data_IF_470763469607
#
_entry.id   IF_470763469607
#
_cell.length_a   1.000
_cell.length_b   1.000
_cell.length_c   1.000
_cell.angle_alpha   90.00
_cell.angle_beta   90.00
_cell.angle_gamma   90.00
#
_symmetry.space_group_name_H-M   'P 1'
#
loop_
_entity.id
_entity.type
_entity.pdbx_description
1 polymer ?
#
# COMPACT_ATOMS: atom_id res chain seq x y z
N UNK A 1 -73.74 -34.28 -61.36
CA UNK A 1 -72.59 -33.61 -60.52
C UNK A 1 -71.89 -34.74 -59.45
N UNK A 2 -70.91 -34.19 -59.62
CA UNK A 2 -69.07 -35.18 -58.65
C UNK A 2 -68.13 -35.30 -59.14
N UNK A 3 -67.47 -34.03 -58.91
CA UNK A 3 -65.91 -33.91 -59.85
C UNK A 3 -64.96 -34.99 -58.68
N UNK A 4 -64.64 -35.48 -59.11
CA UNK A 4 -63.33 -35.84 -58.58
C UNK A 4 -61.68 -36.09 -59.35
N UNK A 5 -61.64 -35.19 -58.71
CA UNK A 5 -59.23 -34.95 -59.03
C UNK A 5 -58.88 -35.69 -59.63
N UNK A 6 -57.84 -35.31 -60.61
CA UNK A 6 -56.96 -36.43 -61.18
C UNK A 6 -55.65 -36.53 -60.07
N UNK A 7 -54.98 -37.85 -59.80
CA UNK A 7 -53.65 -38.18 -59.31
C UNK A 7 -52.86 -38.04 -59.71
N UNK A 8 -51.69 -37.51 -59.45
CA UNK A 8 -49.90 -37.50 -60.04
C UNK A 8 -49.40 -38.55 -60.46
N UNK A 9 -48.44 -38.34 -61.56
CA UNK A 9 -48.08 -39.44 -62.32
C UNK A 9 -46.56 -39.65 -61.41
N UNK A 10 -46.14 -41.17 -60.81
CA UNK A 10 -45.44 -41.54 -60.03
C UNK A 10 -43.88 -41.07 -60.80
N UNK A 11 -42.77 -40.77 -60.21
CA UNK A 11 -41.70 -40.28 -60.45
C UNK A 11 -40.57 -41.02 -60.60
N UNK A 12 -39.74 -40.82 -61.70
CA UNK A 12 -38.68 -41.62 -61.69
C UNK A 12 -37.72 -42.08 -60.96
N UNK A 13 -36.83 -43.32 -60.19
CA UNK A 13 -35.68 -43.41 -59.39
C UNK A 13 -34.28 -42.65 -59.85
N UNK A 14 -33.84 -42.17 -58.69
CA UNK A 14 -32.65 -41.89 -58.57
C UNK A 14 -31.77 -42.20 -58.48
N UNK A 15 -30.59 -42.37 -59.39
CA UNK A 15 -29.16 -42.99 -59.37
C UNK A 15 -28.79 -43.17 -57.45
N UNK A 16 -27.82 -43.97 -57.55
CA UNK A 16 -27.26 -44.23 -56.31
C UNK A 16 -26.02 -42.93 -55.90
N UNK A 17 -26.12 -42.76 -54.67
CA UNK A 17 -24.69 -41.74 -54.13
C UNK A 17 -23.67 -41.98 -54.74
N UNK A 18 -22.67 -41.08 -55.25
CA UNK A 18 -21.38 -41.17 -55.10
C UNK A 18 -20.59 -41.60 -53.54
N UNK A 19 -19.88 -42.34 -53.71
CA UNK A 19 -19.19 -42.03 -51.80
C UNK A 19 -17.96 -40.95 -52.15
N UNK A 20 -17.96 -40.41 -51.31
CA UNK A 20 -17.16 -38.57 -50.82
C UNK A 20 -16.16 -39.24 -50.17
N UNK A 21 -14.88 -38.71 -50.68
CA UNK A 21 -13.77 -39.39 -49.96
C UNK A 21 -13.47 -38.80 -48.09
N UNK A 22 -13.20 -39.53 -47.51
CA UNK A 22 -12.92 -39.71 -46.33
C UNK A 22 -12.34 -38.16 -45.68
N UNK A 23 -12.75 -37.68 -44.74
CA UNK A 23 -12.22 -36.48 -43.76
C UNK A 23 -10.73 -37.10 -43.33
N UNK A 24 -9.42 -35.75 -43.74
CA UNK A 24 -8.24 -36.17 -43.18
C UNK A 24 -8.67 -35.88 -41.62
N UNK A 25 -7.44 -37.11 -40.69
CA UNK A 25 -7.58 -37.54 -39.53
C UNK A 25 -7.07 -36.15 -38.68
N UNK A 26 -8.29 -35.74 -37.89
CA UNK A 26 -8.24 -34.17 -36.74
C UNK A 26 -7.11 -34.56 -35.81
N UNK A 27 -5.95 -33.42 -36.32
CA UNK A 27 -4.43 -33.55 -35.95
C UNK A 27 -5.02 -33.28 -33.79
N UNK A 28 -5.59 -34.18 -33.15
CA UNK A 28 -5.71 -34.16 -32.20
C UNK A 28 -4.53 -33.39 -31.49
N UNK A 29 -4.44 -32.24 -30.75
CA UNK A 29 -4.15 -31.47 -29.40
C UNK A 29 -3.11 -32.68 -28.38
N UNK A 30 -1.77 -32.51 -28.88
CA UNK A 30 -0.76 -33.51 -28.05
C UNK A 30 -1.22 -34.03 -26.73
N UNK A 31 -1.64 -34.53 -25.43
CA UNK A 31 -1.47 -34.87 -24.56
C UNK A 31 -1.06 -34.21 -23.70
N UNK A 32 0.36 -33.67 -24.24
CA UNK A 32 1.07 -32.92 -23.21
C UNK A 32 1.08 -31.61 -23.61
N UNK A 33 0.19 -30.93 -24.45
CA UNK A 33 -0.05 -29.60 -24.26
C UNK A 33 -1.31 -29.50 -23.11
N UNK A 34 -2.37 -30.17 -23.10
CA UNK A 34 -3.51 -30.81 -22.07
C UNK A 34 -2.82 -30.18 -20.50
N UNK A 35 -1.76 -31.54 -20.45
CA UNK A 35 -1.31 -31.14 -19.37
C UNK A 35 -0.81 -30.11 -18.60
N UNK A 36 0.43 -29.96 -19.64
CA UNK A 36 1.09 -28.28 -19.83
C UNK A 36 -0.10 -27.26 -18.84
N UNK A 37 -0.96 -27.14 -19.43
CA UNK A 37 -2.14 -26.07 -19.49
C UNK A 37 -3.01 -25.88 -18.21
N UNK A 38 -3.42 -27.53 -17.98
CA UNK A 38 -3.84 -28.11 -16.27
C UNK A 38 -2.41 -27.41 -15.71
N UNK A 39 -1.38 -28.06 -15.80
CA UNK A 39 -0.37 -27.88 -14.24
C UNK A 39 -0.28 -25.73 -14.44
N UNK A 40 0.23 -25.44 -15.43
CA UNK A 40 -0.19 -23.86 -15.47
C UNK A 40 -1.15 -22.69 -15.09
N UNK A 41 -2.34 -23.75 -14.91
CA UNK A 41 -3.65 -23.10 -14.78
C UNK A 41 -3.81 -23.22 -13.02
N UNK A 42 -3.26 -24.44 -12.41
CA UNK A 42 -3.34 -24.92 -11.34
C UNK A 42 -2.21 -23.99 -10.65
N UNK A 43 -1.05 -23.42 -10.99
CA UNK A 43 0.11 -22.60 -10.40
C UNK A 43 -0.64 -21.65 -10.49
N UNK A 44 -1.29 -21.00 -11.10
CA UNK A 44 -1.75 -19.87 -11.07
C UNK A 44 -3.17 -19.83 -10.58
N UNK A 45 -3.57 -20.61 -10.22
CA UNK A 45 -4.49 -20.87 -9.12
C UNK A 45 -4.37 -20.89 -7.97
N UNK A 46 -3.34 -21.86 -7.49
CA UNK A 46 -2.24 -21.41 -6.79
C UNK A 46 -1.95 -20.47 -6.19
N UNK A 47 -0.93 -20.18 -6.91
CA UNK A 47 -0.38 -18.84 -6.62
C UNK A 47 -1.03 -17.57 -6.73
N UNK A 48 -2.14 -17.36 -7.27
CA UNK A 48 -3.01 -16.24 -7.48
C UNK A 48 -4.00 -15.62 -5.83
N UNK A 49 -4.82 -17.25 -6.34
CA UNK A 49 -5.37 -17.02 -4.65
C UNK A 49 -4.86 -16.51 -3.26
N UNK A 50 -3.65 -16.91 -3.00
CA UNK A 50 -2.58 -16.86 -1.72
C UNK A 50 -2.27 -15.61 -2.34
N UNK A 51 -1.84 -14.95 -3.67
CA UNK A 51 -1.46 -13.71 -3.28
C UNK A 51 -2.57 -12.50 -3.32
N UNK A 52 -3.64 -12.82 -3.63
CA UNK A 52 -5.06 -11.85 -3.38
C UNK A 52 -4.87 -11.78 -1.89
N UNK A 53 -5.35 -13.14 -1.17
CA UNK A 53 -5.36 -13.00 0.30
C UNK A 53 -4.18 -12.23 0.93
N UNK A 54 -2.66 -12.60 0.45
CA UNK A 54 -1.76 -11.93 0.83
C UNK A 54 -1.91 -10.29 1.24
N UNK A 55 -2.00 -10.09 -0.54
CA UNK A 55 -2.25 -8.30 -0.75
C UNK A 55 -3.56 -7.73 -0.03
N UNK A 56 -4.50 -8.41 0.60
CA UNK A 56 -5.95 -7.80 1.32
C UNK A 56 -5.40 -7.80 2.69
N UNK A 57 -4.42 -8.49 3.20
CA UNK A 57 -3.76 -8.60 4.70
C UNK A 57 -2.85 -7.92 4.88
N UNK A 58 -1.94 -7.63 3.70
CA UNK A 58 -0.87 -6.43 3.68
C UNK A 58 -1.62 -5.66 4.18
N UNK A 59 -2.31 -5.25 2.58
CA UNK A 59 -3.12 -3.28 2.77
C UNK A 59 -3.94 -3.02 4.05
N UNK A 60 -4.51 -3.87 4.69
CA UNK A 60 -5.48 -3.94 5.67
C UNK A 60 -4.56 -4.04 7.20
N UNK A 61 -3.17 -4.38 7.62
CA UNK A 61 -2.54 -3.61 8.17
C UNK A 61 -1.63 -2.87 8.03
N UNK A 62 -1.35 -2.33 6.37
CA UNK A 62 -0.72 -0.85 6.62
C UNK A 62 -1.35 0.26 6.66
N UNK A 63 -3.18 -0.16 6.61
CA UNK A 63 -3.65 1.15 6.64
C UNK A 63 -4.15 0.84 8.39
N UNK A 64 -4.33 0.17 9.13
CA UNK A 64 -4.03 0.24 10.80
C UNK A 64 -3.21 0.88 10.93
N UNK A 65 -1.92 0.58 10.81
CA UNK A 65 -0.60 1.28 11.40
C UNK A 65 -0.39 2.40 11.04
N UNK A 66 -0.91 3.16 9.71
CA UNK A 66 -1.15 4.69 8.93
C UNK A 66 -2.11 5.03 10.11
N UNK A 67 -3.05 4.95 10.25
CA UNK A 67 -4.21 5.21 10.94
C UNK A 67 -4.07 5.87 12.50
N UNK A 68 -3.10 4.45 13.11
CA UNK A 68 -2.40 4.60 15.04
C UNK A 68 -1.48 5.71 14.71
N UNK A 69 -0.36 5.81 13.84
CA UNK A 69 0.64 6.73 13.79
C UNK A 69 0.13 8.38 13.73
N UNK A 70 -1.42 8.37 12.65
CA UNK A 70 -2.02 9.65 12.22
C UNK A 70 -2.96 10.15 13.57
N UNK A 71 -3.09 9.15 14.47
CA UNK A 71 -4.01 9.15 15.89
C UNK A 71 -3.22 9.53 16.74
N UNK A 72 -1.55 9.38 16.81
CA UNK A 72 -0.38 9.51 18.03
C UNK A 72 0.39 10.81 17.34
N UNK A 73 0.07 11.18 16.00
CA UNK A 73 0.69 12.85 15.55
C UNK A 73 -0.32 13.52 16.18
N UNK A 74 -1.89 13.32 16.33
CA UNK A 74 -2.44 14.22 17.01
C UNK A 74 -2.28 14.63 18.38
N UNK A 75 -1.82 14.08 19.02
CA UNK A 75 -1.16 13.96 20.59
C UNK A 75 -0.17 14.56 20.69
N UNK A 76 0.67 15.20 19.57
CA UNK A 76 1.96 15.56 20.03
C UNK A 76 1.76 17.05 19.75
N UNK A 77 2.09 18.06 20.36
CA UNK A 77 2.82 19.40 19.82
C UNK A 77 3.95 20.03 19.94
N UNK A 78 4.54 20.87 18.86
CA UNK A 78 5.38 21.27 19.59
C UNK A 78 5.20 23.05 19.92
N UNK A 79 6.15 22.98 21.00
CA UNK A 79 5.35 24.01 21.73
C UNK A 79 6.79 25.35 21.62
N UNK A 80 7.99 24.75 21.19
CA UNK A 80 9.15 25.99 21.08
C UNK A 80 10.16 25.14 20.06
N UNK A 81 10.86 26.10 19.16
CA UNK A 81 11.65 25.47 18.39
C UNK A 81 12.80 26.84 18.62
N UNK A 82 13.98 26.59 19.40
CA UNK A 82 14.66 28.06 20.11
C UNK A 82 16.08 27.36 19.21
N UNK A 83 16.68 28.01 18.60
CA UNK A 83 17.91 27.72 17.98
C UNK A 83 18.51 28.71 19.03
N UNK A 84 19.64 27.94 19.79
CA UNK A 84 21.00 28.28 20.53
C UNK A 84 22.04 27.76 19.67
N UNK A 85 22.64 29.32 19.15
CA UNK A 85 24.10 29.16 18.67
C UNK A 85 24.87 29.72 20.27
N UNK A 86 24.87 28.92 20.51
CA UNK A 86 25.56 28.39 22.25
C UNK A 86 27.13 28.27 21.71
N UNK A 87 27.67 29.62 21.64
CA UNK A 87 29.10 29.90 21.91
C UNK A 87 30.29 29.27 21.13
N UNK A 88 30.17 28.38 20.93
CA UNK A 88 31.23 27.22 20.02
C UNK A 88 30.94 27.10 18.58
N UNK A 89 32.15 27.29 18.16
CA UNK A 89 31.77 28.11 16.39
C UNK A 89 32.03 26.02 15.88
N UNK A 90 31.85 24.96 16.57
CA UNK A 90 32.48 23.40 16.43
C UNK A 90 30.92 23.02 16.21
N UNK A 91 29.51 23.42 16.92
CA UNK A 91 28.35 22.38 16.77
C UNK A 91 27.17 23.06 17.43
N UNK A 92 26.64 24.00 15.99
CA UNK A 92 25.08 24.60 16.36
C UNK A 92 24.00 23.34 16.49
N UNK A 93 23.38 23.78 17.33
CA UNK A 93 21.87 22.95 17.74
C UNK A 93 20.83 23.81 18.01
N UNK A 94 19.65 23.58 18.00
CA UNK A 94 18.43 23.79 18.44
C UNK A 94 17.75 22.82 18.69
N UNK A 95 17.11 23.61 20.00
CA UNK A 95 16.22 23.16 21.37
C UNK A 95 14.61 22.94 21.21
N UNK A 96 14.20 22.13 21.00
CA UNK A 96 12.56 21.69 20.59
C UNK A 96 12.24 21.36 21.99
N UNK A 97 10.85 22.08 22.06
CA UNK A 97 10.08 21.46 23.28
C UNK A 97 8.80 20.94 22.71
N UNK A 98 9.01 20.17 23.55
CA UNK A 98 7.51 18.78 22.78
C UNK A 98 6.65 18.48 24.25
N UNK A 99 4.91 18.86 24.04
CA UNK A 99 3.75 18.29 24.74
C UNK A 99 3.40 17.20 23.89
N UNK A 100 3.78 16.41 24.71
CA UNK A 100 2.73 15.31 24.30
C UNK A 100 1.81 14.94 25.08
N UNK A 101 0.19 14.99 24.53
CA UNK A 101 -1.22 14.85 25.66
C UNK A 101 -1.62 13.66 24.91
N UNK A 102 -1.69 12.26 25.81
CA UNK A 102 -2.41 11.15 25.26
C UNK A 102 -3.85 10.74 25.15
N UNK A 103 -4.55 11.36 24.36
CA UNK A 103 -5.81 11.08 24.09
C UNK A 103 -6.84 10.19 23.95
N UNK A 104 -5.93 9.09 24.01
CA UNK A 104 -6.63 7.81 23.73
C UNK A 104 -7.16 6.86 25.52
N UNK A 105 -7.42 5.72 25.31
CA UNK A 105 -8.27 5.06 26.56
C UNK A 105 -6.72 3.93 26.68
N UNK A 106 -5.61 4.22 26.25
CA UNK A 106 -4.62 3.46 26.75
C UNK A 106 -3.27 3.56 26.93
N UNK A 107 -2.13 3.29 28.13
CA UNK A 107 -0.91 3.78 27.91
C UNK A 107 -0.02 3.72 26.39
N UNK A 108 0.70 5.21 26.35
CA UNK A 108 0.81 4.68 25.05
C UNK A 108 2.91 5.32 24.89
N UNK A 109 3.58 4.61 24.21
CA UNK A 109 4.82 5.22 23.75
C UNK A 109 5.17 6.00 22.84
N UNK A 110 5.64 7.19 22.44
CA UNK A 110 5.84 7.76 21.39
C UNK A 110 7.34 7.87 21.09
N UNK A 111 7.43 8.00 19.52
CA UNK A 111 8.33 7.80 18.95
C UNK A 111 8.22 9.06 18.17
N UNK A 112 9.29 10.39 18.21
CA UNK A 112 8.90 11.59 17.24
C UNK A 112 9.83 11.67 16.70
N UNK A 113 9.98 11.89 16.07
CA UNK A 113 10.98 12.62 14.60
C UNK A 113 10.60 13.66 14.22
N UNK A 114 11.86 15.10 14.83
CA UNK A 114 11.96 16.36 14.49
C UNK A 114 12.74 16.81 13.59
N UNK A 115 12.59 17.21 12.75
CA UNK A 115 13.16 18.23 11.95
C UNK A 115 13.43 19.59 12.16
N UNK A 116 14.80 20.12 11.29
CA UNK A 116 15.16 21.49 11.23
C UNK A 116 14.96 22.48 9.93
N UNK A 117 14.10 23.26 9.24
CA UNK A 117 14.36 23.49 8.49
C UNK A 117 14.89 24.73 8.33
N UNK A 118 16.04 25.12 7.48
CA UNK A 118 16.21 26.85 6.88
C UNK A 118 15.29 27.40 6.60
N UNK A 119 15.65 28.85 6.28
CA UNK A 119 14.65 29.83 5.88
C UNK A 119 14.58 29.96 4.29
N UNK A 120 15.20 28.96 3.66
CA UNK A 120 15.24 27.79 1.94
C UNK A 120 13.97 27.14 2.17
N UNK A 121 13.89 26.48 3.45
CA UNK A 121 13.06 25.16 3.24
C UNK A 121 13.61 24.12 3.04
N UNK A 122 15.57 24.29 3.73
CA UNK A 122 16.34 23.04 3.54
C UNK A 122 16.18 22.43 4.57
N UNK A 123 16.44 21.16 5.21
CA UNK A 123 16.75 20.43 5.83
C UNK A 123 17.91 20.18 6.44
N UNK A 124 18.53 21.23 7.80
CA UNK A 124 19.63 21.23 8.03
C UNK A 124 19.52 20.38 9.29
N UNK A 125 18.81 20.21 10.11
CA UNK A 125 18.90 18.65 11.18
C UNK A 125 17.83 18.02 11.67
N UNK A 126 18.26 16.87 11.63
CA UNK A 126 16.82 15.96 12.85
C UNK A 126 17.25 15.02 14.08
N UNK A 127 16.53 14.63 14.70
CA UNK A 127 16.39 14.26 16.07
C UNK A 127 14.98 13.48 16.46
N UNK A 128 15.18 12.35 16.81
CA UNK A 128 14.31 10.96 17.44
C UNK A 128 14.21 11.31 18.62
N UNK A 129 12.74 11.71 19.37
CA UNK A 129 12.90 11.46 20.87
C UNK A 129 12.01 10.95 20.97
N UNK A 130 11.83 9.78 22.07
CA UNK A 130 11.28 9.04 22.96
C UNK A 130 10.30 9.54 23.99
N UNK A 131 9.02 9.69 24.43
CA UNK A 131 8.04 9.93 25.77
C UNK A 131 7.46 8.60 25.81
N UNK A 132 7.89 8.12 26.35
CA UNK A 132 7.04 6.41 27.24
C UNK A 132 6.21 6.67 28.40
N UNK A 133 5.42 5.53 28.08
CA UNK A 133 4.72 5.51 29.13
C UNK A 133 3.46 6.39 29.38
N UNK A 134 3.60 7.25 28.74
CA UNK A 134 2.04 8.39 28.92
C UNK A 134 0.45 7.75 28.86
N UNK A 135 0.48 8.27 30.47
CA UNK A 135 -1.15 7.13 30.54
C UNK A 135 -2.02 8.08 29.85
N UNK A 136 -3.40 7.54 29.75
CA UNK A 136 -4.58 7.92 29.14
C UNK A 136 -5.09 9.34 30.17
N UNK A 137 -4.62 10.66 29.16
CA UNK A 137 -5.17 11.96 29.22
C UNK A 137 -4.03 12.60 30.19
N UNK A 138 -2.84 11.83 30.26
CA UNK A 138 -1.58 12.35 30.69
C UNK A 138 -0.94 13.22 29.61
N UNK A 139 -0.24 14.44 30.32
CA UNK A 139 0.69 15.35 29.93
C UNK A 139 1.63 15.16 30.30
N UNK A 140 2.59 14.99 28.99
CA UNK A 140 4.07 15.03 28.98
C UNK A 140 4.71 16.12 28.22
N UNK A 141 5.80 16.66 28.75
CA UNK A 141 6.49 17.80 28.22
C UNK A 141 8.28 17.16 27.92
N UNK A 142 8.29 17.56 26.72
CA UNK A 142 10.19 16.56 26.57
C UNK A 142 11.02 17.79 25.82
N UNK A 143 11.99 17.98 26.28
CA UNK A 143 13.00 18.63 25.47
C UNK A 143 13.75 17.89 24.53
N UNK A 144 14.31 18.06 23.12
CA UNK A 144 14.89 17.22 22.41
C UNK A 144 16.01 18.29 21.95
N UNK A 145 17.41 18.08 21.65
CA UNK A 145 18.50 18.28 21.18
C UNK A 145 18.07 18.60 19.52
N UNK A 146 18.41 18.99 18.78
CA UNK A 146 18.83 19.07 17.15
C UNK A 146 19.82 19.34 16.55
N UNK A 147 20.77 18.69 16.54
CA UNK A 147 22.34 19.04 16.44
C UNK A 147 22.14 19.45 14.78
N UNK A 148 22.87 20.77 14.43
CA UNK A 148 22.48 20.91 12.95
C UNK A 148 23.68 20.71 12.32
N UNK A 149 23.67 20.13 10.88
CA UNK A 149 24.80 19.86 9.74
C UNK A 149 25.75 21.06 9.78
N UNK A 150 24.82 21.73 9.51
CA UNK A 150 25.76 22.94 9.40
C UNK A 150 25.04 24.51 9.98
N UNK A 151 25.71 25.85 9.93
CA UNK A 151 25.66 26.78 10.59
C UNK A 151 24.58 27.31 10.26
N UNK A 152 22.75 27.79 10.44
CA UNK A 152 21.82 28.40 9.90
C UNK A 152 22.64 29.94 10.53
N UNK A 153 22.58 30.57 9.61
CA UNK A 153 22.19 31.87 9.77
C UNK A 153 20.52 32.40 9.65
N UNK A 154 20.00 33.03 10.56
CA UNK A 154 18.78 33.81 10.00
C UNK A 154 17.83 32.86 11.16
N UNK A 155 16.05 32.80 10.09
CA UNK A 155 14.72 32.34 10.76
C UNK A 155 15.18 30.68 10.46
N UNK A 156 14.86 29.75 12.12
CA UNK A 156 14.64 28.01 11.51
C UNK A 156 13.41 28.22 11.73
N UNK A 157 12.64 26.75 11.44
CA UNK A 157 11.69 26.41 11.64
C UNK A 157 11.54 25.28 11.74
N UNK A 158 11.20 24.61 13.17
CA UNK A 158 10.97 22.96 13.29
C UNK A 158 9.70 22.53 13.31
N UNK A 159 9.90 20.78 12.66
CA UNK A 159 8.20 20.42 12.26
C UNK A 159 8.54 18.84 12.92
N UNK A 160 7.62 18.44 12.91
CA UNK A 160 7.53 16.94 13.47
C UNK A 160 7.26 16.02 12.52
N UNK A 161 8.43 15.45 11.86
CA UNK A 161 8.23 14.34 10.06
C UNK A 161 6.84 13.46 10.73
N UNK A 162 7.47 12.54 11.50
CA UNK A 162 6.74 11.18 12.28
C UNK A 162 6.53 10.93 13.45
N UNK A 163 5.32 10.18 13.63
CA UNK A 163 5.24 9.57 15.15
C UNK A 163 4.29 8.28 15.12
N UNK A 164 4.92 7.55 16.22
CA UNK A 164 4.61 5.99 16.13
C UNK A 164 4.47 5.58 17.50
#
# INVERSE_FOLDING_TARGET
MSYQTPTPPPGTPTPPPAYAPAPPPKKGMSTGLKVFLIIAGLSVLLCGGGLVACTALVGKAASDVSEDQAAKAGHVKLTSCEGESAGSELLANVTVDLEVNNSSESQNTYFIDVFVLDAKGTRVGNTTTIVSDVRPGQKAVEQAMVVLSQKVTGKITCKVDKVS
#
